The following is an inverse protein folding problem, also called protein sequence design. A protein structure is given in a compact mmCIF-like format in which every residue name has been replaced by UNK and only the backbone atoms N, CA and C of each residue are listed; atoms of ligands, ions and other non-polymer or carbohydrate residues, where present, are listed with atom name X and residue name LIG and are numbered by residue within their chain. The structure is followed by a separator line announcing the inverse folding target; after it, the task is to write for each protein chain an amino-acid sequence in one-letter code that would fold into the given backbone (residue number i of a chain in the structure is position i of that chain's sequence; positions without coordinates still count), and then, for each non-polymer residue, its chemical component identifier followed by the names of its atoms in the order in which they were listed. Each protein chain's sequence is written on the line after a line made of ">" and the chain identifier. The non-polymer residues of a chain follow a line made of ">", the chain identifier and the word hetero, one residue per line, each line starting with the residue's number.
data_IF_460838832218
#
_entry.id   IF_460838832218
#
_cell.length_a   1.000
_cell.length_b   1.000
_cell.length_c   1.000
_cell.angle_alpha   90.00
_cell.angle_beta   90.00
_cell.angle_gamma   90.00
#
_symmetry.space_group_name_H-M   'P 1'
#
loop_
_entity.id
_entity.type
_entity.pdbx_description
1 polymer ?
#
# COMPACT_ATOMS: atom_id res chain seq x y z
N UNK A 1 11.67 1.15 -23.90
CA UNK A 1 10.66 2.30 -24.70
C UNK A 1 10.90 2.39 -25.97
N UNK A 2 9.97 2.44 -26.72
CA UNK A 2 9.58 1.84 -28.41
C UNK A 2 9.91 3.69 -28.18
N UNK A 3 10.08 3.89 -29.91
CA UNK A 3 9.27 5.28 -30.06
C UNK A 3 8.14 5.33 -30.13
N UNK A 4 7.14 4.78 -30.13
CA UNK A 4 5.91 4.55 -29.89
C UNK A 4 5.65 5.05 -28.27
N UNK A 5 6.34 4.87 -27.35
CA UNK A 5 6.07 4.97 -25.52
C UNK A 5 6.70 6.53 -25.92
N UNK A 6 7.69 6.94 -26.68
CA UNK A 6 8.22 7.81 -26.40
C UNK A 6 7.77 9.24 -26.82
N UNK A 7 6.92 8.77 -27.49
CA UNK A 7 5.78 9.94 -28.19
C UNK A 7 4.79 10.17 -27.09
N UNK A 8 4.19 8.93 -26.39
CA UNK A 8 3.17 9.05 -25.99
C UNK A 8 3.63 9.83 -24.53
N UNK A 9 4.60 9.45 -23.93
CA UNK A 9 5.03 9.85 -22.74
C UNK A 9 5.61 11.58 -23.30
N UNK A 10 5.58 12.18 -24.14
CA UNK A 10 5.91 13.50 -24.85
C UNK A 10 4.72 14.15 -24.51
N UNK A 11 3.45 13.56 -25.01
CA UNK A 11 2.41 14.14 -25.14
C UNK A 11 1.53 14.26 -23.91
N UNK A 12 2.10 13.37 -23.13
CA UNK A 12 1.29 13.39 -21.48
C UNK A 12 2.37 14.35 -20.82
N UNK A 13 3.54 14.76 -20.92
CA UNK A 13 4.34 16.21 -20.30
C UNK A 13 3.38 16.99 -21.15
N UNK A 14 3.10 17.34 -22.10
CA UNK A 14 2.40 18.44 -23.14
C UNK A 14 1.12 18.59 -22.45
N UNK A 15 0.45 18.08 -22.16
CA UNK A 15 -1.17 17.94 -21.73
C UNK A 15 -1.20 18.50 -20.15
N UNK A 16 -0.15 17.53 -19.87
CA UNK A 16 0.21 18.32 -17.66
C UNK A 16 0.23 19.57 -18.06
N UNK A 17 1.36 19.89 -18.69
CA UNK A 17 2.06 21.26 -18.83
C UNK A 17 0.52 22.31 -19.61
N UNK A 18 -0.16 21.96 -20.34
CA UNK A 18 -0.71 23.16 -20.66
C UNK A 18 -1.83 23.31 -19.46
N UNK A 19 -2.39 21.82 -18.62
CA UNK A 19 -3.62 21.38 -17.59
C UNK A 19 -2.98 22.67 -16.26
N UNK A 20 -1.89 22.86 -16.25
CA UNK A 20 -1.39 23.64 -15.08
C UNK A 20 -1.67 25.49 -14.66
N UNK A 21 -2.13 25.81 -13.54
CA UNK A 21 -2.52 27.33 -13.71
C UNK A 21 -0.71 27.79 -13.94
N UNK A 22 -0.77 28.61 -14.10
CA UNK A 22 0.78 30.00 -14.14
C UNK A 22 0.85 30.29 -12.47
N UNK A 23 1.54 30.72 -11.72
CA UNK A 23 1.84 30.93 -10.33
C UNK A 23 1.21 32.07 -10.51
N UNK A 24 1.03 32.85 -9.44
CA UNK A 24 0.44 34.14 -9.47
C UNK A 24 1.67 34.67 -9.81
N UNK A 25 2.09 36.41 -9.98
CA UNK A 25 3.05 37.10 -10.45
C UNK A 25 3.01 37.44 -8.72
N UNK A 26 4.11 37.39 -8.20
CA UNK A 26 4.35 37.65 -6.88
C UNK A 26 5.15 39.52 -7.41
N UNK A 27 4.25 40.28 -6.80
CA UNK A 27 4.25 42.15 -7.09
C UNK A 27 3.61 42.15 -7.90
N UNK A 28 2.39 42.32 -8.57
CA UNK A 28 0.57 42.94 -9.10
C UNK A 28 1.29 43.46 -10.26
N UNK A 29 2.64 42.91 -11.00
CA UNK A 29 2.51 43.78 -12.89
C UNK A 29 1.68 43.11 -13.05
N UNK A 30 0.80 43.32 -14.32
CA UNK A 30 -0.01 43.00 -15.11
C UNK A 30 0.92 42.19 -15.94
N UNK A 31 1.12 40.92 -16.06
CA UNK A 31 1.75 39.76 -17.03
C UNK A 31 1.14 40.63 -17.97
N UNK A 32 1.78 40.36 -19.36
CA UNK A 32 1.44 40.49 -20.89
C UNK A 32 0.18 38.98 -20.95
N UNK A 33 -0.55 39.74 -21.97
CA UNK A 33 -1.48 38.45 -22.39
C UNK A 33 -0.41 37.11 -22.57
N UNK A 34 -0.66 36.20 -22.37
CA UNK A 34 -0.19 35.09 -22.59
C UNK A 34 -1.06 34.45 -23.97
N UNK A 35 0.00 34.24 -24.61
CA UNK A 35 -0.38 33.36 -26.26
C UNK A 35 -0.91 31.81 -25.64
N UNK A 36 -0.26 31.09 -24.82
CA UNK A 36 -0.64 29.66 -24.53
C UNK A 36 -1.46 29.37 -23.45
N UNK A 37 -2.02 28.71 -23.12
CA UNK A 37 -2.51 28.31 -22.14
C UNK A 37 -1.62 27.36 -21.63
N UNK A 38 -1.45 27.49 -19.64
CA UNK A 38 -0.55 27.10 -18.91
C UNK A 38 0.64 27.47 -18.55
N UNK A 39 1.43 25.98 -18.13
CA UNK A 39 3.04 26.72 -18.05
C UNK A 39 3.91 26.51 -19.44
N UNK A 40 4.88 27.41 -18.90
CA UNK A 40 5.88 27.65 -20.38
C UNK A 40 6.51 26.39 -20.05
N UNK A 41 7.61 26.12 -21.37
CA UNK A 41 8.70 25.36 -20.63
C UNK A 41 10.14 25.56 -19.30
N UNK A 42 10.08 26.76 -20.02
CA UNK A 42 10.81 27.40 -18.47
C UNK A 42 10.63 27.06 -17.50
N UNK A 43 9.29 27.80 -17.13
CA UNK A 43 8.64 27.61 -15.87
C UNK A 43 8.45 26.02 -15.23
N UNK A 44 8.30 25.01 -16.09
CA UNK A 44 8.22 23.43 -15.68
C UNK A 44 9.60 23.14 -15.41
N UNK A 45 10.84 23.17 -16.68
CA UNK A 45 12.20 23.23 -16.07
C UNK A 45 12.40 23.54 -14.87
N UNK A 46 12.49 25.19 -14.42
CA UNK A 46 12.60 25.80 -13.55
C UNK A 46 12.31 25.24 -11.71
N UNK A 47 10.37 24.72 -12.45
CA UNK A 47 10.10 24.22 -11.27
C UNK A 47 11.22 22.48 -10.46
N UNK A 48 11.19 22.13 -11.89
CA UNK A 48 11.53 20.58 -11.86
C UNK A 48 13.66 20.35 -11.80
N UNK A 49 13.89 21.46 -12.04
CA UNK A 49 15.34 21.17 -11.73
C UNK A 49 16.30 20.65 -13.22
N UNK A 50 15.44 20.88 -13.78
CA UNK A 50 16.18 20.15 -14.94
C UNK A 50 16.51 21.46 -16.07
N UNK A 51 17.14 20.99 -17.19
CA UNK A 51 17.13 21.97 -18.60
C UNK A 51 16.12 22.12 -19.27
N UNK A 52 15.47 23.28 -19.79
CA UNK A 52 14.89 23.41 -21.04
C UNK A 52 14.77 22.42 -22.10
N UNK A 53 16.11 22.59 -22.27
CA UNK A 53 16.41 21.64 -24.04
C UNK A 53 16.08 20.07 -23.48
N UNK A 54 16.90 19.82 -22.39
CA UNK A 54 16.19 18.61 -21.82
C UNK A 54 14.75 18.03 -21.38
N UNK A 55 13.90 18.90 -21.31
CA UNK A 55 12.43 19.09 -21.06
C UNK A 55 12.43 19.04 -22.87
N UNK A 56 12.18 19.96 -23.57
CA UNK A 56 12.00 19.98 -24.61
C UNK A 56 11.56 18.71 -25.47
N UNK A 57 13.16 18.33 -25.09
CA UNK A 57 13.34 16.70 -26.04
C UNK A 57 12.42 16.25 -25.32
N UNK A 58 12.04 15.93 -23.99
CA UNK A 58 11.38 14.94 -23.56
C UNK A 58 9.86 15.09 -24.46
N UNK A 59 9.32 16.19 -24.23
CA UNK A 59 7.58 16.57 -25.27
C UNK A 59 7.64 16.19 -26.21
N UNK A 60 9.52 15.87 -26.79
CA UNK A 60 9.58 15.93 -28.84
C UNK A 60 9.60 13.99 -28.93
N UNK A 61 9.61 13.52 -27.88
CA UNK A 61 10.09 11.91 -27.80
C UNK A 61 11.57 12.00 -27.89
N UNK A 62 12.12 12.81 -28.04
CA UNK A 62 13.88 12.78 -28.41
C UNK A 62 14.88 12.31 -27.55
N UNK A 63 14.40 12.71 -26.15
CA UNK A 63 14.98 12.36 -24.52
C UNK A 63 15.61 10.70 -24.70
N UNK A 64 16.44 10.71 -24.44
CA UNK A 64 16.30 8.99 -23.63
C UNK A 64 15.62 8.68 -22.71
N UNK A 65 15.77 7.54 -22.17
CA UNK A 65 14.47 7.12 -21.21
C UNK A 65 15.32 8.26 -19.89
N UNK A 66 14.14 9.02 -19.04
CA UNK A 66 14.12 9.48 -18.26
C UNK A 66 14.62 8.63 -16.97
N UNK A 67 15.92 9.10 -15.98
CA UNK A 67 16.14 8.09 -14.92
C UNK A 67 14.54 8.52 -13.88
N UNK A 68 14.69 8.34 -13.22
CA UNK A 68 13.62 7.55 -11.44
C UNK A 68 13.83 9.26 -10.72
N UNK A 69 14.96 9.75 -10.69
CA UNK A 69 14.94 10.91 -10.11
C UNK A 69 14.34 12.07 -10.99
N UNK A 70 14.41 12.18 -12.31
CA UNK A 70 13.65 13.11 -13.43
C UNK A 70 12.49 13.11 -13.29
N UNK A 71 11.95 11.90 -13.42
CA UNK A 71 10.39 11.30 -13.36
C UNK A 71 10.02 11.72 -12.16
N UNK A 72 10.30 11.51 -10.62
CA UNK A 72 10.06 12.56 -9.60
C UNK A 72 9.68 13.95 -9.38
N UNK A 73 11.12 14.53 -10.23
CA UNK A 73 11.08 15.99 -9.93
C UNK A 73 9.72 16.72 -10.86
N UNK A 74 9.31 15.63 -12.39
CA UNK A 74 8.50 16.15 -12.77
C UNK A 74 6.88 15.73 -12.59
N UNK A 75 6.91 14.64 -11.36
CA UNK A 75 5.72 14.52 -11.02
C UNK A 75 5.32 15.60 -9.91
N UNK A 76 6.38 15.73 -9.22
CA UNK A 76 6.20 16.94 -7.80
C UNK A 76 6.37 18.26 -8.67
N UNK A 77 6.93 18.29 -10.13
CA UNK A 77 6.33 19.55 -10.56
C UNK A 77 5.02 19.91 -11.32
N UNK A 78 4.79 18.63 -11.51
CA UNK A 78 2.98 19.06 -12.00
C UNK A 78 1.83 18.92 -10.75
N UNK A 79 2.39 18.43 -9.60
CA UNK A 79 1.78 18.51 -8.52
C UNK A 79 0.50 17.36 -8.78
N UNK A 80 1.08 15.98 -9.44
CA UNK A 80 0.31 14.51 -9.59
C UNK A 80 -0.29 14.11 -8.18
N UNK A 81 -1.13 13.26 -8.53
CA UNK A 81 -1.70 12.56 -7.18
C UNK A 81 -1.06 11.12 -7.69
N UNK A 82 -1.02 10.56 -6.65
CA UNK A 82 -0.13 9.14 -6.48
C UNK A 82 -0.73 8.14 -8.19
N UNK A 83 -1.85 8.08 -8.10
CA UNK A 83 -2.17 7.54 -9.85
C UNK A 83 -1.90 8.12 -10.76
N UNK A 84 -1.32 9.13 -10.79
CA UNK A 84 -0.78 10.20 -12.16
C UNK A 84 0.73 10.27 -12.22
N UNK A 85 1.14 9.91 -11.14
CA UNK A 85 2.59 9.53 -10.58
C UNK A 85 2.87 8.33 -11.19
N UNK A 86 2.47 7.19 -10.94
CA UNK A 86 2.26 6.22 -11.36
C UNK A 86 2.64 5.91 -12.94
N UNK A 87 1.25 6.44 -13.77
CA UNK A 87 1.00 6.38 -14.86
C UNK A 87 2.34 6.92 -15.45
N UNK A 88 3.12 8.31 -15.03
CA UNK A 88 3.92 8.99 -15.29
C UNK A 88 4.89 8.00 -15.62
N UNK A 89 5.71 7.08 -14.49
CA UNK A 89 6.32 6.46 -14.27
C UNK A 89 6.38 5.45 -15.21
N UNK A 90 5.03 4.66 -15.47
CA UNK A 90 5.28 3.19 -16.62
C UNK A 90 5.22 4.30 -17.71
N UNK A 91 4.75 4.98 -18.03
CA UNK A 91 4.88 5.92 -19.28
C UNK A 91 6.95 6.18 -19.45
N UNK A 92 7.50 6.44 -18.36
CA UNK A 92 8.52 6.61 -18.44
C UNK A 92 9.51 5.46 -18.62
N UNK A 93 8.88 4.27 -19.00
CA UNK A 93 9.08 2.88 -18.71
C UNK A 93 9.95 2.75 -17.25
N UNK A 94 9.74 3.55 -16.45
CA UNK A 94 10.22 2.57 -14.82
C UNK A 94 9.06 2.22 -14.18
N UNK A 95 8.99 1.52 -13.63
CA UNK A 95 8.21 0.39 -12.51
C UNK A 95 7.95 2.07 -11.46
N UNK A 96 6.68 2.21 -11.29
CA UNK A 96 6.15 3.01 -10.09
C UNK A 96 6.96 3.14 -8.60
N UNK A 97 7.20 4.19 -8.32
CA UNK A 97 7.58 3.86 -6.81
C UNK A 97 6.24 3.76 -5.86
N UNK A 98 7.14 2.52 -5.03
CA UNK A 98 5.94 1.93 -4.05
C UNK A 98 5.74 3.24 -3.47
N UNK A 99 3.95 3.56 -2.31
CA UNK A 99 3.65 4.33 -1.57
C UNK A 99 5.21 4.13 -0.41
N UNK A 100 4.62 5.48 0.04
CA UNK A 100 5.83 5.81 1.08
C UNK A 100 5.60 5.20 2.73
N UNK A 101 4.23 4.84 2.62
CA UNK A 101 3.10 4.60 3.58
C UNK A 101 2.44 3.79 3.10
N UNK A 102 1.44 2.83 3.74
CA UNK A 102 0.18 2.52 3.53
C UNK A 102 -0.82 3.56 4.05
N UNK A 103 -2.36 3.71 3.66
CA UNK A 103 -3.35 4.33 4.20
C UNK A 103 -4.18 3.73 5.63
N UNK A 104 -4.10 4.80 6.35
CA UNK A 104 -4.99 4.40 7.53
C UNK A 104 -5.83 4.33 7.52
N UNK A 105 -6.40 5.15 6.19
CA UNK A 105 -8.22 5.54 6.14
C UNK A 105 -8.92 4.59 5.20
N UNK A 106 -9.73 3.89 5.82
CA UNK A 106 -10.30 3.39 5.27
C UNK A 106 -11.57 4.05 4.64
N UNK A 107 -11.82 3.72 2.96
CA UNK A 107 -13.09 3.88 2.15
C UNK A 107 -14.64 4.06 2.63
N UNK A 108 -15.11 5.03 2.68
CA UNK A 108 -16.54 5.31 2.88
C UNK A 108 -17.83 4.12 2.67
N UNK A 109 -17.29 3.43 1.40
CA UNK A 109 -17.84 2.35 0.57
C UNK A 109 -17.25 1.10 1.47
N UNK A 110 -15.98 1.29 1.43
CA UNK A 110 -15.73 -0.40 2.25
C UNK A 110 -16.39 -0.21 3.59
N UNK A 111 -16.77 1.16 4.55
CA UNK A 111 -16.88 0.63 5.94
C UNK A 111 -18.47 0.42 5.90
N UNK A 112 -19.15 1.09 4.56
CA UNK A 112 -20.73 0.46 4.55
C UNK A 112 -20.55 -1.06 4.34
N UNK A 113 -19.38 -1.66 3.83
CA UNK A 113 -19.68 -3.15 2.91
C UNK A 113 -19.33 -3.76 4.25
N UNK A 114 -18.84 -3.46 5.15
CA UNK A 114 -18.31 -3.97 6.45
C UNK A 114 -19.86 -4.31 7.71
N UNK A 115 -20.40 -2.92 7.66
CA UNK A 115 -21.84 -3.32 8.12
C UNK A 115 -22.82 -4.00 7.56
N UNK A 116 -22.84 -3.80 6.80
CA UNK A 116 -24.11 -4.83 5.68
C UNK A 116 -23.65 -5.78 5.54
N UNK A 117 -22.55 -6.73 6.32
CA UNK A 117 -22.07 -7.97 6.29
C UNK A 117 -21.64 -8.03 8.15
N UNK A 118 -22.46 -7.28 8.93
CA UNK A 118 -22.63 -7.54 10.43
C UNK A 118 -22.59 -8.83 10.95
N UNK A 119 -23.93 -9.24 11.05
CA UNK A 119 -24.43 -10.92 11.18
C UNK A 119 -23.78 -11.72 10.64
N UNK A 120 -23.33 -11.65 9.25
CA UNK A 120 -24.08 -12.76 8.12
C UNK A 120 -22.21 -13.28 8.02
N UNK A 121 -21.17 -12.90 7.77
CA UNK A 121 -20.12 -12.78 7.74
C UNK A 121 -19.07 -11.82 8.11
N UNK A 122 -17.92 -12.53 9.46
CA UNK A 122 -16.87 -11.71 9.81
C UNK A 122 -15.75 -11.70 8.69
N UNK A 123 -15.96 -10.20 8.81
CA UNK A 123 -14.50 -9.42 8.15
C UNK A 123 -13.52 -8.74 8.99
N UNK A 124 -12.24 -8.40 8.26
CA UNK A 124 -11.56 -7.69 8.77
C UNK A 124 -10.60 -7.18 7.47
N UNK A 125 -10.37 -5.56 8.28
CA UNK A 125 -9.68 -4.60 7.40
C UNK A 125 -8.41 -4.70 8.02
N UNK A 126 -6.99 -4.68 7.10
CA UNK A 126 -5.73 -4.66 7.33
C UNK A 126 -4.87 -3.87 6.46
N UNK A 127 -4.15 -2.81 7.39
CA UNK A 127 -3.33 -2.20 6.14
C UNK A 127 -2.03 -2.97 5.61
N UNK A 128 -1.33 -2.08 4.65
CA UNK A 128 -0.12 -2.89 3.81
C UNK A 128 1.05 -3.45 5.13
N UNK A 129 0.99 -2.18 7.02
CA UNK A 129 1.66 -3.21 7.82
C UNK A 129 1.20 -4.21 8.28
N UNK A 130 0.11 -4.50 8.09
CA UNK A 130 -0.31 -5.84 8.96
C UNK A 130 -1.20 -5.03 10.00
N UNK A 131 -1.36 -3.60 10.37
CA UNK A 131 -2.26 -3.21 10.83
C UNK A 131 -3.60 -3.10 10.78
N UNK A 132 -4.46 -4.18 11.89
CA UNK A 132 -6.22 -4.18 12.26
C UNK A 132 -6.40 -2.58 12.18
N UNK A 133 -7.11 -2.20 11.37
CA UNK A 133 -8.16 -1.09 10.61
C UNK A 133 -9.47 -0.86 11.20
N UNK A 134 -9.98 -1.98 10.81
CA UNK A 134 -11.84 -2.16 11.00
C UNK A 134 -11.77 -3.62 10.92
N UNK A 135 -13.10 -4.13 11.53
CA UNK A 135 -13.43 -5.29 11.61
C UNK A 135 -14.97 -5.48 12.09
N UNK A 136 -15.67 -6.25 11.63
CA UNK A 136 -17.36 -5.90 11.56
C UNK A 136 -17.90 -6.68 13.03
N UNK A 137 -19.09 -6.78 13.41
CA UNK A 137 -19.32 -7.60 14.53
C UNK A 137 -18.96 -8.83 14.78
N UNK A 138 -19.60 -9.64 13.62
CA UNK A 138 -19.12 -11.54 13.58
C UNK A 138 -17.54 -11.33 13.37
N UNK A 139 -16.89 -10.80 12.83
CA UNK A 139 -15.47 -10.87 13.35
C UNK A 139 -15.02 -10.11 14.83
N UNK A 140 -15.56 -9.63 15.74
CA UNK A 140 -15.43 -9.22 16.50
C UNK A 140 -15.81 -10.21 17.37
N UNK A 141 -16.84 -11.05 16.80
CA UNK A 141 -17.16 -12.33 17.88
C UNK A 141 -16.64 -13.99 17.79
N UNK A 142 -16.00 -13.81 16.30
CA UNK A 142 -15.04 -14.76 15.68
C UNK A 142 -13.77 -14.56 16.77
N UNK A 143 -13.07 -13.87 16.28
CA UNK A 143 -11.99 -13.32 16.57
C UNK A 143 -11.65 -13.13 17.77
N UNK A 144 -12.81 -12.97 18.32
CA UNK A 144 -12.19 -12.08 20.06
C UNK A 144 -11.30 -10.68 19.86
N UNK A 145 -10.62 -10.12 20.51
CA UNK A 145 -9.97 -9.29 21.08
C UNK A 145 -8.28 -10.06 20.60
N UNK A 146 -8.34 -9.47 19.25
CA UNK A 146 -7.13 -8.97 18.09
C UNK A 146 -5.92 -8.15 18.36
N UNK A 147 -6.65 -7.15 19.52
CA UNK A 147 -5.99 -6.20 20.05
C UNK A 147 -5.19 -6.73 21.05
N UNK A 148 -3.95 -6.86 21.93
CA UNK A 148 -3.77 -6.92 22.72
C UNK A 148 -2.73 -5.86 23.53
N UNK A 149 -2.13 -5.72 24.19
CA UNK A 149 -1.15 -4.45 24.89
C UNK A 149 -0.14 -4.33 23.92
N UNK A 150 0.63 -3.40 24.53
CA UNK A 150 2.28 -3.10 24.07
C UNK A 150 1.60 -2.25 22.85
N UNK A 151 3.07 -1.49 22.46
CA UNK A 151 3.56 -0.29 21.70
C UNK A 151 2.83 -0.68 20.05
N UNK A 152 2.79 -1.70 19.33
CA UNK A 152 2.07 -2.72 18.17
C UNK A 152 1.04 -3.17 18.17
N UNK A 153 0.03 -2.88 19.27
CA UNK A 153 -1.15 -3.60 19.75
C UNK A 153 -2.35 -3.93 18.54
N UNK A 154 -2.41 -2.71 17.53
CA UNK A 154 -3.39 -3.25 16.43
C UNK A 154 -2.42 -4.19 15.43
N UNK A 155 -1.07 -4.45 15.45
CA UNK A 155 -0.70 -4.94 14.66
C UNK A 155 -0.70 -6.62 14.37
N UNK A 156 -0.75 -7.85 13.70
CA UNK A 156 -1.34 -8.84 13.49
C UNK A 156 -0.32 -9.53 13.79
N UNK A 157 1.01 -9.08 13.18
CA UNK A 157 2.29 -10.31 13.13
C UNK A 157 2.80 -9.91 14.64
N UNK A 158 2.69 -8.40 15.45
CA UNK A 158 3.40 -8.24 16.71
C UNK A 158 2.18 -9.09 17.69
N UNK A 159 0.90 -9.64 17.66
CA UNK A 159 0.26 -10.23 18.48
C UNK A 159 0.69 -11.55 18.02
N UNK A 160 0.81 -12.13 17.23
CA UNK A 160 0.68 -13.70 16.57
C UNK A 160 2.12 -14.32 17.09
N UNK A 161 3.45 -13.25 18.08
CA UNK A 161 4.76 -13.70 18.57
C UNK A 161 4.50 -13.27 19.58
N UNK A 162 3.83 -12.41 20.06
CA UNK A 162 3.82 -12.07 21.38
C UNK A 162 2.99 -12.39 22.11
N UNK A 163 1.28 -12.58 22.01
CA UNK A 163 0.53 -13.28 22.75
C UNK A 163 0.12 -14.38 21.86
N UNK A 164 -0.87 -15.63 23.04
CA UNK A 164 -1.40 -16.91 22.73
C UNK A 164 -2.36 -16.65 21.66
N UNK A 165 -3.22 -15.44 21.86
CA UNK A 165 -4.28 -15.31 21.02
C UNK A 165 -4.39 -16.01 19.63
N UNK A 166 -3.70 -15.82 18.71
CA UNK A 166 -3.51 -17.03 17.91
C UNK A 166 -3.75 -18.46 17.82
N UNK A 167 -2.77 -18.75 18.64
CA UNK A 167 -2.54 -20.39 19.35
C UNK A 167 -3.78 -20.59 19.82
N UNK A 168 -4.62 -19.99 20.44
CA UNK A 168 -5.78 -20.70 21.16
C UNK A 168 -6.96 -20.57 19.99
N UNK A 169 -6.98 -19.63 18.62
CA UNK A 169 -8.00 -19.35 17.88
C UNK A 169 -7.71 -20.27 16.89
N UNK A 170 -6.23 -20.64 16.68
CA UNK A 170 -5.85 -21.34 15.42
C UNK A 170 -5.20 -23.10 15.92
N UNK A 171 -5.34 -23.30 17.17
CA UNK A 171 -4.66 -24.39 17.16
C UNK A 171 -3.17 -24.74 16.99
N UNK A 172 -2.22 -25.47 17.70
CA UNK A 172 -1.18 -25.19 17.69
C UNK A 172 -0.33 -25.09 16.12
N UNK A 173 -0.77 -26.57 15.08
CA UNK A 173 -0.71 -26.54 13.77
C UNK A 173 -0.53 -25.33 13.08
N UNK A 174 -1.79 -24.96 13.34
CA UNK A 174 -3.03 -23.66 12.45
C UNK A 174 -1.82 -22.14 13.32
N UNK A 175 -1.46 -22.17 13.76
CA UNK A 175 -0.53 -21.13 14.92
C UNK A 175 0.29 -21.12 13.98
N UNK A 176 1.71 -22.08 14.18
CA UNK A 176 2.99 -22.47 13.78
C UNK A 176 2.86 -21.30 11.99
N UNK A 177 1.76 -22.42 11.39
CA UNK A 177 1.60 -21.59 9.80
C UNK A 177 1.59 -20.37 9.82
N UNK A 178 0.24 -19.86 11.46
CA UNK A 178 0.47 -18.56 11.01
C UNK A 178 1.80 -17.61 10.87
N UNK A 179 2.54 -18.06 11.93
CA UNK A 179 3.76 -17.49 12.22
C UNK A 179 4.97 -17.31 11.11
N UNK A 180 5.32 -18.10 10.35
CA UNK A 180 5.92 -18.51 9.25
C UNK A 180 5.08 -17.22 8.16
N UNK A 181 3.33 -17.16 8.27
CA UNK A 181 2.82 -16.27 7.22
C UNK A 181 2.97 -15.02 7.72
N UNK A 182 3.12 -14.41 8.87
CA UNK A 182 2.88 -13.49 8.98
C UNK A 182 4.74 -12.70 9.25
N UNK A 183 5.61 -13.59 9.27
CA UNK A 183 7.18 -13.27 9.14
C UNK A 183 7.03 -13.06 7.58
N UNK A 184 6.82 -13.42 6.88
CA UNK A 184 7.03 -13.41 5.52
C UNK A 184 6.31 -12.00 4.78
N UNK A 185 5.07 -11.99 5.16
CA UNK A 185 4.18 -10.48 5.14
C UNK A 185 4.87 -9.28 5.80
N UNK A 186 5.53 -9.49 6.50
CA UNK A 186 6.50 -8.17 7.50
C UNK A 186 7.69 -8.02 6.66
N UNK A 187 8.40 -8.96 6.14
CA UNK A 187 9.71 -8.60 5.09
C UNK A 187 9.05 -8.38 3.91
N UNK A 188 7.97 -8.72 3.62
CA UNK A 188 6.90 -8.19 2.35
C UNK A 188 6.74 -6.43 2.12
N UNK A 189 6.33 -6.01 3.74
CA UNK A 189 5.76 -4.87 4.10
C UNK A 189 7.43 -3.99 4.21
N UNK A 190 8.40 -4.44 4.57
CA UNK A 190 8.90 -4.23 4.68
C UNK A 190 9.91 -3.59 3.65
N UNK A 191 9.87 -4.59 2.93
CA UNK A 191 10.56 -4.19 1.29
C UNK A 191 9.94 -3.62 0.19
N UNK A 192 8.34 -3.22 1.15
CA UNK A 192 7.27 -2.40 -0.20
C UNK A 192 7.47 -1.41 0.17
N UNK A 193 8.19 -0.82 1.72
CA UNK A 193 8.15 0.62 2.41
C UNK A 193 9.41 0.73 3.34
N UNK A 194 10.18 1.23 2.32
CA UNK A 194 12.06 0.93 2.93
C UNK A 194 12.20 1.80 3.84
N UNK A 195 11.56 3.14 3.41
CA UNK A 195 11.53 4.31 5.18
C UNK A 195 10.58 3.95 5.53
N UNK A 196 9.83 2.94 6.16
CA UNK A 196 8.88 3.18 7.30
C UNK A 196 9.74 3.08 9.03
N UNK A 197 9.10 4.11 9.74
CA UNK A 197 10.28 3.60 10.77
C UNK A 197 9.39 3.09 11.72
N UNK A 198 8.01 3.01 11.71
CA UNK A 198 7.18 1.92 12.15
C UNK A 198 7.42 0.82 11.93
N UNK A 199 7.60 0.36 10.90
CA UNK A 199 8.05 -1.56 10.69
C UNK A 199 9.74 -1.20 10.52
N UNK A 200 10.49 -0.67 10.67
CA UNK A 200 11.43 -0.42 11.16
C UNK A 200 11.64 -0.90 12.89
N UNK A 201 10.90 0.05 13.82
CA UNK A 201 10.35 -0.51 15.19
C UNK A 201 10.22 -1.48 15.58
N UNK A 202 8.87 -1.85 14.39
CA UNK A 202 7.96 -3.41 14.77
C UNK A 202 9.02 -4.10 14.77
N UNK A 203 9.90 -4.64 13.97
CA UNK A 203 11.08 -5.34 13.61
C UNK A 203 12.19 -5.98 14.54
N UNK A 204 12.46 -4.68 14.90
CA UNK A 204 13.38 -4.62 16.55
C UNK A 204 12.67 -4.80 17.45
N UNK A 205 11.44 -4.85 18.05
CA UNK A 205 11.12 -4.77 18.70
C UNK A 205 10.46 -6.49 18.99
N UNK A 206 10.08 -7.53 18.06
CA UNK A 206 9.74 -8.79 17.59
C UNK A 206 11.06 -9.31 17.75
N UNK A 207 12.27 -8.95 16.84
CA UNK A 207 13.74 -9.40 17.01
C UNK A 207 13.92 -9.43 18.48
N UNK A 208 13.93 -8.38 19.53
CA UNK A 208 14.68 -8.36 20.83
C UNK A 208 13.49 -9.01 21.86
N UNK A 209 12.28 -9.45 21.67
CA UNK A 209 11.64 -10.06 22.57
C UNK A 209 11.07 -11.26 22.27
N UNK A 210 10.60 -11.91 20.75
CA UNK A 210 10.34 -13.32 20.84
C UNK A 210 11.81 -14.11 20.13
N UNK A 211 11.74 -15.26 20.32
CA UNK A 211 12.48 -16.29 20.07
C UNK A 211 12.06 -16.52 18.64
N UNK A 212 10.48 -17.42 18.81
CA UNK A 212 10.05 -17.72 17.85
C UNK A 212 10.19 -16.72 16.64
N UNK A 213 9.70 -15.65 16.99
CA UNK A 213 9.95 -14.81 15.88
C UNK A 213 11.30 -14.76 15.31
N UNK A 214 12.53 -14.80 15.54
CA UNK A 214 13.75 -15.17 14.84
C UNK A 214 13.87 -16.42 14.43
N UNK A 215 13.31 -17.62 15.07
CA UNK A 215 13.40 -18.61 13.96
C UNK A 215 12.56 -18.40 12.71
N UNK A 216 11.78 -18.02 13.04
CA UNK A 216 10.97 -17.94 11.21
C UNK A 216 11.16 -16.87 10.48
N UNK A 217 11.76 -15.89 11.04
CA UNK A 217 12.78 -14.93 10.62
C UNK A 217 13.58 -15.17 10.02
N UNK A 218 14.52 -16.42 10.64
CA UNK A 218 15.94 -16.17 9.97
C UNK A 218 15.56 -17.57 8.54
N UNK A 219 13.99 -18.42 8.79
CA UNK A 219 13.96 -19.46 7.31
C UNK A 219 14.19 -18.68 6.19
N UNK A 220 13.56 -17.26 6.48
CA UNK A 220 13.48 -16.39 4.69
C UNK A 220 12.45 -16.54 3.53
N UNK A 221 11.27 -16.81 4.37
CA UNK A 221 10.35 -17.50 3.67
C UNK A 221 9.71 -15.68 3.02
N UNK A 222 9.25 -15.76 1.92
CA UNK A 222 8.25 -15.21 0.61
C UNK A 222 7.61 -15.29 0.21
N UNK A 223 6.33 -14.65 -0.09
CA UNK A 223 4.87 -15.00 -0.64
C UNK A 223 4.33 -15.92 -0.44
N UNK A 224 3.64 -16.12 1.04
CA UNK A 224 2.81 -17.19 1.00
C UNK A 224 1.09 -17.09 0.53
N UNK A 225 0.56 -17.81 0.15
CA UNK A 225 -0.65 -17.77 -0.21
C UNK A 225 -1.80 -17.22 1.28
N UNK A 226 -2.75 -15.70 0.92
CA UNK A 226 -3.26 -15.63 2.39
C UNK A 226 -4.27 -16.41 2.53
N UNK A 227 -4.73 -16.93 1.23
CA UNK A 227 -6.52 -17.31 0.76
C UNK A 227 -5.96 -18.66 1.19
N UNK A 228 -6.75 -19.41 2.33
CA UNK A 228 -6.30 -20.51 2.96
C UNK A 228 -8.02 -21.32 4.02
N UNK A 229 -8.30 -22.62 3.41
CA UNK A 229 -9.16 -23.18 4.53
C UNK A 229 -8.36 -23.19 5.93
N UNK A 230 -8.64 -22.61 7.14
CA UNK A 230 -8.07 -22.86 7.76
C UNK A 230 -8.97 -23.31 9.48
N UNK A 231 -8.66 -24.19 10.40
CA UNK A 231 -9.28 -24.84 11.43
C UNK A 231 -9.61 -23.43 12.48
N UNK A 232 -10.47 -23.00 12.77
CA UNK A 232 -10.35 -21.97 13.89
C UNK A 232 -11.28 -22.54 14.85
N UNK A 233 -11.47 -21.54 16.27
CA UNK A 233 -12.04 -22.17 17.55
C UNK A 233 -12.95 -20.88 17.43
N UNK A 234 -14.66 -21.10 17.29
CA UNK A 234 -15.63 -20.58 17.64
C UNK A 234 -15.86 -20.69 19.05
N UNK A 235 -15.89 -19.21 19.41
CA UNK A 235 -16.45 -18.93 21.20
C UNK A 235 -17.58 -20.15 21.19
N UNK A 236 -18.41 -20.27 20.38
CA UNK A 236 -19.90 -20.81 21.07
C UNK A 236 -19.97 -22.05 20.58
N UNK A 237 -19.59 -22.11 19.21
CA UNK A 237 -19.46 -23.59 18.38
C UNK A 237 -18.33 -24.47 18.29
N UNK A 238 -17.32 -24.28 19.17
CA UNK A 238 -15.79 -24.80 18.97
C UNK A 238 -14.89 -24.78 17.49
N UNK A 239 -14.41 -26.22 17.22
CA UNK A 239 -13.56 -25.87 16.27
C UNK A 239 -14.44 -26.03 14.91
N UNK A 240 -14.53 -25.35 13.87
CA UNK A 240 -15.13 -25.36 13.30
C UNK A 240 -13.39 -24.85 11.41
N UNK A 241 -13.97 -25.37 10.27
CA UNK A 241 -13.30 -24.62 8.96
C UNK A 241 -13.86 -23.47 8.65
N UNK A 242 -12.65 -22.48 8.55
CA UNK A 242 -12.98 -21.19 7.67
C UNK A 242 -12.31 -21.40 6.53
N UNK A 243 -12.91 -20.82 4.88
CA UNK A 243 -12.15 -20.36 4.16
C UNK A 243 -12.01 -18.82 4.00
N UNK A 244 -10.65 -18.63 4.08
CA UNK A 244 -10.25 -17.13 4.06
C UNK A 244 -10.18 -16.73 2.97
N UNK A 245 -11.33 -15.75 2.47
CA UNK A 245 -10.29 -15.04 1.57
C UNK A 245 -9.78 -13.78 1.25
N UNK A 246 -9.35 -13.41 0.73
CA UNK A 246 -8.51 -12.27 0.74
C UNK A 246 -8.47 -11.04 -0.68
N UNK A 247 -8.93 -10.02 -0.21
CA UNK A 247 -9.26 -8.80 -1.06
C UNK A 247 -8.45 -7.83 -1.43
N UNK A 248 -7.70 -6.77 -2.02
CA UNK A 248 -6.37 -6.33 -1.95
C UNK A 248 -7.09 -4.92 -2.27
N UNK A 249 -7.27 -3.80 -1.86
CA UNK A 249 -7.11 -2.41 -2.30
C UNK A 249 -6.33 -1.83 -2.65
N UNK A 250 -5.71 -1.96 -3.42
CA UNK A 250 -4.31 -1.32 -4.23
C UNK A 250 -4.50 0.09 -4.18
N UNK A 251 -5.32 1.17 -3.96
CA UNK A 251 -4.85 2.35 -3.92
C UNK A 251 -4.41 2.59 -2.86
N UNK A 252 -4.89 2.06 -1.92
CA UNK A 252 -4.63 2.22 -0.16
C UNK A 252 -3.83 1.43 0.54
N UNK A 253 -3.43 0.28 -0.20
CA UNK A 253 -3.00 -1.06 0.22
C UNK A 253 -3.56 -1.48 1.39
N UNK A 254 -4.79 -1.37 1.16
CA UNK A 254 -5.81 -2.55 2.45
C UNK A 254 -6.04 -3.64 1.69
N UNK A 255 -5.86 -4.62 2.87
CA UNK A 255 -6.16 -6.02 2.64
C UNK A 255 -7.46 -6.35 3.71
N UNK A 256 -8.21 -7.02 2.70
CA UNK A 256 -9.72 -7.38 3.09
C UNK A 256 -9.91 -8.75 3.58
N UNK A 257 -10.19 -9.08 4.95
CA UNK A 257 -10.17 -10.56 4.83
C UNK A 257 -11.67 -11.12 5.00
N UNK A 258 -12.26 -11.96 4.39
CA UNK A 258 -13.69 -12.51 4.63
C UNK A 258 -13.46 -14.29 5.20
N UNK A 259 -13.86 -14.80 6.19
CA UNK A 259 -14.28 -15.95 6.92
C UNK A 259 -15.42 -16.24 6.74
N UNK A 260 -15.26 -17.25 5.79
CA UNK A 260 -16.60 -17.95 4.80
C UNK A 260 -16.83 -19.38 6.07
N UNK A 261 -17.91 -19.83 6.42
CA UNK A 261 -17.53 -21.08 6.94
C UNK A 261 -17.66 -22.37 5.95
N UNK A 262 -16.73 -22.89 6.13
CA UNK A 262 -16.52 -24.04 5.31
C UNK A 262 -17.66 -25.11 5.24
N UNK A 263 -18.69 -25.47 4.59
CA UNK A 263 -19.33 -26.04 4.74
C UNK A 263 -18.87 -27.75 4.02
N UNK A 264 -19.13 -28.97 5.05
CA UNK A 264 -19.10 -30.35 4.59
C UNK A 264 -20.10 -30.31 3.10
N UNK A 265 -18.87 -30.95 1.82
CA UNK A 265 -20.28 -31.21 0.86
C UNK A 265 -20.42 -32.26 1.18
#
# INVERSE_FOLDING_TARGET
>A
MSSSDRTEFGEYLRRRRAAMSPPEPRGGVRVSRRRVPGLRRQEVSDIAGISVEYYTRLEQGRAPRPSREILSSLARAFGLSDAERDHLFRLGGEPPPGPTSPSSVIRPGLLRLLRGLDETMPVTVHDGRLDLLARNKAAQELLGSLTGGGPFERNIAYQAFTTDVLAQLLGGEGADRFLRVAAAELRTALSRYPGDAYLRALLAELTATSQSFRDHWEEGEVGVSRSAVKQMRHPTQGWSRFEIEVLHDPERDHWIMLYTPHGEE
#
